data_IF_016097188360
#
_entry.id   IF_016097188360
#
_cell.length_a   1.000
_cell.length_b   1.000
_cell.length_c   1.000
_cell.angle_alpha   90.00
_cell.angle_beta   90.00
_cell.angle_gamma   90.00
#
_symmetry.space_group_name_H-M   'P 1'
#
loop_
_entity.id
_entity.type
_entity.pdbx_description
1 polymer ?
#
# COMPACT_ATOMS: atom_id res chain seq x y z
N UNK A 1 16.89 -10.99 25.61
CA UNK A 1 16.02 -11.15 27.05
C UNK A 1 15.02 -10.97 25.80
N UNK A 2 13.90 -12.31 25.59
CA UNK A 2 13.05 -12.02 24.52
C UNK A 2 11.60 -11.33 25.21
N UNK A 3 11.35 -9.95 25.12
CA UNK A 3 10.20 -10.11 26.22
C UNK A 3 8.96 -10.62 25.91
N UNK A 4 8.24 -11.46 27.05
CA UNK A 4 7.19 -11.78 26.78
C UNK A 4 5.98 -11.08 26.49
N UNK A 5 5.66 -11.31 25.07
CA UNK A 5 4.73 -10.11 24.43
C UNK A 5 3.14 -10.53 24.74
N UNK A 6 2.89 -9.66 26.20
CA UNK A 6 1.23 -9.92 26.46
C UNK A 6 0.70 -9.22 25.24
N UNK A 7 0.28 -10.60 25.40
CA UNK A 7 -1.58 -10.08 23.95
C UNK A 7 -2.30 -9.71 24.98
N UNK A 8 -2.70 -8.51 23.86
CA UNK A 8 -3.82 -7.48 24.45
C UNK A 8 -4.92 -7.97 24.89
N UNK A 9 -6.09 -8.02 26.14
CA UNK A 9 -7.49 -8.54 26.18
C UNK A 9 -8.01 -9.23 25.63
N UNK A 10 -8.35 -8.14 24.59
CA UNK A 10 -9.25 -8.20 23.33
C UNK A 10 -8.62 -9.02 22.38
N UNK A 11 -7.06 -8.78 22.11
CA UNK A 11 -6.64 -9.66 21.13
C UNK A 11 -7.24 -11.17 21.33
N UNK A 12 -6.74 -11.25 22.49
CA UNK A 12 -6.78 -12.79 23.40
C UNK A 12 -7.96 -13.54 23.33
N UNK A 13 -9.00 -12.71 23.47
CA UNK A 13 -10.38 -12.73 23.28
C UNK A 13 -10.61 -13.21 22.08
N UNK A 14 -10.48 -12.59 20.65
CA UNK A 14 -10.84 -13.00 19.33
C UNK A 14 -9.94 -13.76 18.65
N UNK A 15 -8.73 -14.47 19.52
CA UNK A 15 -7.67 -15.43 19.07
C UNK A 15 -8.85 -16.59 19.47
N UNK A 16 -9.55 -16.80 20.86
CA UNK A 16 -10.15 -18.01 21.34
C UNK A 16 -9.72 -19.31 21.35
N UNK A 17 -8.38 -18.88 21.97
CA UNK A 17 -7.34 -20.07 22.45
C UNK A 17 -6.43 -20.30 20.46
N UNK A 18 -6.95 -19.90 19.58
CA UNK A 18 -6.46 -20.60 18.62
C UNK A 18 -4.70 -19.86 19.03
N UNK A 19 -4.11 -21.20 18.34
CA UNK A 19 -2.22 -20.90 18.21
C UNK A 19 -2.24 -19.84 16.93
N UNK A 20 -1.26 -18.41 16.97
CA UNK A 20 -0.83 -17.80 15.84
C UNK A 20 0.41 -17.62 16.28
N UNK A 21 1.35 -17.41 14.86
CA UNK A 21 2.50 -16.81 14.73
C UNK A 21 2.45 -14.88 14.31
N UNK A 22 3.26 -14.16 15.70
CA UNK A 22 3.22 -13.03 15.54
C UNK A 22 4.94 -12.43 14.28
N UNK A 23 4.74 -11.78 13.86
CA UNK A 23 5.13 -11.47 12.38
C UNK A 23 5.24 -10.10 12.60
N UNK A 24 6.73 -9.12 12.49
CA UNK A 24 6.73 -8.00 12.07
C UNK A 24 6.24 -7.80 10.95
N UNK A 25 5.62 -6.98 10.59
CA UNK A 25 4.99 -6.44 9.19
C UNK A 25 6.56 -6.68 7.81
N UNK A 26 7.68 -5.87 8.53
CA UNK A 26 8.71 -5.69 7.38
C UNK A 26 8.80 -7.43 7.10
N UNK A 27 9.04 -8.62 7.83
CA UNK A 27 9.42 -9.91 7.57
C UNK A 27 8.31 -10.47 6.26
N UNK A 28 7.37 -9.56 6.19
CA UNK A 28 6.45 -10.01 5.28
C UNK A 28 6.36 -9.54 4.29
N UNK A 29 6.46 -8.10 4.02
CA UNK A 29 6.03 -7.42 3.11
C UNK A 29 7.56 -6.26 2.83
N UNK A 30 7.55 -5.93 1.68
CA UNK A 30 8.23 -4.97 1.03
C UNK A 30 7.31 -3.28 1.32
N UNK A 31 8.05 -3.01 2.07
CA UNK A 31 7.74 -1.01 2.23
C UNK A 31 8.22 -0.23 1.34
N UNK A 32 7.63 0.55 0.51
CA UNK A 32 7.84 1.84 -0.15
C UNK A 32 7.20 3.38 -0.28
N UNK A 33 7.84 4.02 0.28
CA UNK A 33 7.55 5.61 0.27
C UNK A 33 7.73 6.49 -0.83
N UNK A 34 8.74 5.87 -1.97
CA UNK A 34 9.28 6.89 -2.86
C UNK A 34 8.65 7.04 -3.87
N UNK A 35 7.14 6.84 -4.03
CA UNK A 35 6.37 7.52 -5.08
C UNK A 35 6.60 8.32 -6.28
N UNK A 36 5.81 8.74 -6.89
CA UNK A 36 5.92 9.61 -7.95
C UNK A 36 5.01 11.43 -7.74
N UNK A 37 5.66 12.58 -7.92
CA UNK A 37 5.19 14.00 -7.54
C UNK A 37 4.07 13.99 -8.37
N UNK A 38 3.09 15.10 -8.78
CA UNK A 38 1.92 15.51 -9.38
C UNK A 38 2.10 16.14 -10.41
N UNK A 39 3.35 16.24 -10.92
CA UNK A 39 4.16 17.04 -11.89
C UNK A 39 4.57 16.78 -12.91
N UNK A 40 4.25 17.03 -14.48
CA UNK A 40 4.85 17.17 -15.62
C UNK A 40 5.98 17.50 -16.16
N UNK A 41 7.31 16.70 -16.47
CA UNK A 41 8.61 16.75 -16.83
C UNK A 41 8.72 16.71 -18.05
N UNK A 42 9.31 17.91 -18.59
CA UNK A 42 9.53 17.67 -20.22
C UNK A 42 10.95 16.32 -20.20
N UNK A 43 9.96 15.81 -21.45
CA UNK A 43 11.24 14.83 -21.46
C UNK A 43 10.52 13.00 -20.76
N UNK A 44 9.77 13.18 -20.09
CA UNK A 44 9.32 11.99 -19.00
C UNK A 44 8.40 10.91 -19.67
N UNK A 45 8.07 9.83 -19.79
CA UNK A 45 6.62 9.21 -20.32
C UNK A 45 5.26 9.82 -19.55
N UNK A 46 4.47 9.80 -20.12
CA UNK A 46 2.98 10.32 -19.45
C UNK A 46 2.44 9.17 -18.63
N UNK A 47 1.66 8.44 -17.85
CA UNK A 47 1.81 8.27 -16.61
C UNK A 47 0.12 8.07 -15.69
N UNK A 48 -0.62 7.49 -15.33
CA UNK A 48 -1.64 7.47 -14.70
C UNK A 48 -0.92 7.65 -13.26
N UNK A 49 -1.56 8.77 -12.17
CA UNK A 49 -1.47 8.85 -10.92
C UNK A 49 -2.38 8.18 -9.88
N UNK A 50 -1.84 7.03 -9.32
CA UNK A 50 -2.78 6.76 -7.97
C UNK A 50 -2.42 7.57 -6.77
N UNK A 51 -3.41 8.46 -6.13
CA UNK A 51 -2.87 9.51 -5.07
C UNK A 51 -3.70 9.36 -4.18
N UNK A 52 -3.43 10.39 -3.23
CA UNK A 52 -3.97 9.94 -1.70
C UNK A 52 -5.12 10.16 -1.65
N UNK A 53 -6.23 10.97 -2.28
CA UNK A 53 -7.94 10.71 -2.06
C UNK A 53 -8.29 9.37 -2.98
N UNK A 54 -7.89 8.89 -3.84
CA UNK A 54 -7.91 7.93 -4.24
C UNK A 54 -7.97 6.45 -3.12
N UNK A 55 -6.82 6.43 -2.01
CA UNK A 55 -6.71 5.39 -1.46
C UNK A 55 -7.75 5.78 -0.02
N UNK A 56 -7.77 7.26 0.22
CA UNK A 56 -8.17 7.58 1.28
C UNK A 56 -10.17 7.22 0.99
N UNK A 57 -10.53 6.93 -0.24
CA UNK A 57 -11.97 6.82 -0.26
C UNK A 57 -12.38 5.64 -0.97
N UNK A 58 -11.92 4.65 -1.18
CA UNK A 58 -12.08 3.44 -1.72
C UNK A 58 -11.18 2.38 -1.21
N UNK A 59 -11.65 1.44 -0.80
CA UNK A 59 -10.74 0.17 -0.54
C UNK A 59 -10.38 -0.82 -1.52
N UNK A 60 -10.53 -0.92 -2.80
CA UNK A 60 -10.17 -1.32 -3.59
C UNK A 60 -10.05 -0.42 -5.23
N UNK A 61 -8.52 -0.62 -5.43
CA UNK A 61 -8.20 -0.47 -7.16
C UNK A 61 -7.66 -1.12 -7.99
N UNK A 62 -8.76 -0.27 -8.86
CA UNK A 62 -8.63 -0.89 -10.55
C UNK A 62 -8.11 0.20 -11.69
N UNK A 63 -7.73 -0.48 -12.57
CA UNK A 63 -7.35 0.29 -13.90
C UNK A 63 -8.15 1.89 -14.24
N UNK A 64 -9.84 1.65 -13.50
CA UNK A 64 -10.38 2.95 -14.00
C UNK A 64 -10.27 4.04 -12.44
N UNK A 65 -9.32 3.43 -11.52
CA UNK A 65 -9.36 4.13 -10.03
C UNK A 65 -7.95 5.54 -10.38
N UNK A 66 -6.56 5.37 -11.07
CA UNK A 66 -5.93 6.13 -11.24
C UNK A 66 -6.63 7.26 -12.01
N UNK A 67 -7.01 8.01 -12.34
CA UNK A 67 -7.30 9.51 -13.41
C UNK A 67 -6.37 10.29 -14.02
N UNK A 68 -5.41 10.61 -12.98
CA UNK A 68 -4.73 12.19 -12.74
C UNK A 68 -3.41 11.88 -13.95
N UNK A 69 -3.13 12.12 -14.79
CA UNK A 69 -1.78 12.06 -15.69
C UNK A 69 -0.92 13.15 -15.46
N UNK A 70 0.19 12.44 -15.13
CA UNK A 70 1.61 13.06 -14.64
C UNK A 70 2.68 12.60 -15.90
N UNK A 71 3.51 12.72 -15.74
CA UNK A 71 5.04 12.52 -16.02
C UNK A 71 6.01 11.14 -14.77
N UNK A 72 6.39 10.73 -15.74
CA UNK A 72 7.64 9.55 -14.76
C UNK A 72 8.92 9.25 -15.52
N UNK A 73 10.01 9.14 -15.22
CA UNK A 73 11.08 8.67 -15.63
C UNK A 73 10.87 7.15 -15.74
N UNK A 74 11.86 6.37 -16.91
CA UNK A 74 11.25 4.65 -16.62
C UNK A 74 11.93 3.81 -15.51
N UNK A 75 12.66 4.93 -14.57
CA UNK A 75 13.12 4.13 -13.17
C UNK A 75 11.85 4.46 -12.33
N UNK A 76 11.06 5.55 -12.25
CA UNK A 76 10.25 5.61 -11.58
C UNK A 76 9.04 4.88 -11.83
N UNK A 77 8.74 4.54 -13.27
CA UNK A 77 7.85 3.15 -14.17
C UNK A 77 7.58 2.04 -12.91
N UNK A 78 9.37 2.00 -12.92
CA UNK A 78 9.73 0.56 -12.58
C UNK A 78 9.66 0.86 -11.56
N UNK A 79 10.05 1.38 -10.47
CA UNK A 79 10.27 0.88 -8.91
C UNK A 79 8.31 1.53 -8.32
N UNK A 80 7.65 2.36 -8.90
CA UNK A 80 6.67 2.53 -8.35
C UNK A 80 5.36 2.41 -9.26
N UNK A 81 5.71 0.75 -9.95
CA UNK A 81 4.34 0.38 -10.25
C UNK A 81 3.27 0.09 -9.52
N UNK A 82 2.07 -0.54 -9.91
CA UNK A 82 0.72 -1.09 -9.18
C UNK A 82 0.84 -2.53 -9.84
N UNK A 83 0.82 -3.45 -8.73
CA UNK A 83 0.36 -4.89 -9.28
C UNK A 83 -0.51 -5.44 -7.95
N UNK A 84 -1.12 -6.84 -8.85
CA UNK A 84 -2.23 -7.21 -8.08
C UNK A 84 -1.44 -7.46 -6.80
N UNK A 85 -2.15 -7.40 -5.46
CA UNK A 85 -2.41 -7.70 -4.14
C UNK A 85 -1.12 -6.36 -3.67
N UNK A 86 -1.04 -5.75 -4.47
CA UNK A 86 -0.38 -4.13 -3.74
C UNK A 86 -1.38 -3.06 -2.46
N UNK A 87 -0.74 -3.63 -1.38
CA UNK A 87 -1.79 -2.56 -0.47
C UNK A 87 -1.30 -0.83 -0.16
N UNK A 88 -2.19 0.13 -0.19
CA UNK A 88 -1.41 1.33 -0.17
C UNK A 88 -2.05 1.61 1.35
N UNK A 89 -1.41 2.89 1.77
CA UNK A 89 -2.17 3.25 3.04
C UNK A 89 -1.68 4.60 2.89
N UNK A 90 -2.86 5.56 3.92
CA UNK A 90 -2.21 7.13 3.98
C UNK A 90 -1.23 7.17 5.39
N UNK A 91 -0.01 7.32 4.80
CA UNK A 91 1.08 7.29 6.40
C UNK A 91 0.94 8.76 6.90
N UNK A 92 0.14 9.52 6.39
CA UNK A 92 0.16 11.01 7.19
C UNK A 92 -1.79 11.72 7.10
N UNK A 93 -2.17 12.02 8.21
CA UNK A 93 -3.31 13.02 7.44
C UNK A 93 -2.90 14.33 8.53
N UNK A 94 -4.33 15.81 7.92
CA UNK A 94 -4.71 16.48 9.22
C UNK A 94 -5.34 15.95 9.94
N UNK A 95 -6.22 15.33 10.22
CA UNK A 95 -6.66 14.17 10.91
C UNK A 95 -6.02 12.87 11.85
N UNK A 96 -5.80 13.18 12.85
CA UNK A 96 -5.22 11.80 13.29
C UNK A 96 -5.91 10.48 13.01
N UNK A 97 -7.37 10.76 13.34
CA UNK A 97 -8.17 9.19 13.06
C UNK A 97 -8.31 8.88 11.31
N UNK A 98 -7.63 9.43 10.48
CA UNK A 98 -7.68 9.65 9.03
C UNK A 98 -6.31 8.81 8.83
N UNK A 99 -5.52 8.52 9.49
CA UNK A 99 -4.05 7.78 9.43
C UNK A 99 -4.35 6.38 9.49
N UNK A 100 -3.74 5.51 8.31
CA UNK A 100 -4.02 4.38 8.00
C UNK A 100 -5.06 3.97 7.09
N UNK A 101 -5.91 4.55 6.06
CA UNK A 101 -6.71 4.17 5.67
C UNK A 101 -5.69 3.54 4.44
N UNK A 102 -6.62 2.46 4.06
CA UNK A 102 -5.67 1.48 3.53
C UNK A 102 -6.64 1.03 1.72
N UNK A 103 -6.26 0.86 0.90
CA UNK A 103 -6.93 0.07 -0.55
C UNK A 103 -6.17 -0.82 -1.07
N UNK A 104 -6.68 -1.94 -1.87
CA UNK A 104 -5.72 -3.01 -2.51
C UNK A 104 -5.63 -3.06 -3.62
N UNK A 105 -5.02 -3.21 -4.35
CA UNK A 105 -5.15 -3.30 -6.07
C UNK A 105 -5.45 -4.75 -6.31
N UNK A 106 -6.59 -4.72 -7.04
CA UNK A 106 -7.33 -5.86 -7.32
C UNK A 106 -6.75 -6.49 -8.85
N UNK A 107 -6.22 -5.84 -9.57
CA UNK A 107 -5.23 -5.96 -10.79
C UNK A 107 -3.88 -5.39 -10.91
N UNK A 108 -3.19 -6.16 -11.91
CA UNK A 108 -1.87 -4.81 -12.35
C UNK A 108 -2.58 -3.85 -13.35
N UNK A 109 -1.47 -2.67 -12.55
CA UNK A 109 -2.56 -1.87 -13.29
C UNK A 109 -0.99 -1.22 -14.34
N UNK A 110 -0.94 -1.54 -15.72
CA UNK A 110 -0.05 -1.22 -16.49
C UNK A 110 -0.30 0.20 -17.44
N UNK A 111 0.68 1.19 -17.00
CA UNK A 111 1.08 2.94 -16.98
C UNK A 111 0.78 3.58 -15.83
N UNK A 112 0.37 3.14 -15.14
CA UNK A 112 -0.13 3.65 -13.24
C UNK A 112 1.35 3.53 -12.79
N UNK A 113 1.69 4.53 -11.99
CA UNK A 113 2.16 4.88 -10.56
C UNK A 113 1.80 5.24 -9.35
N UNK A 114 2.22 5.17 -8.36
CA UNK A 114 1.76 5.81 -6.75
C UNK A 114 2.54 7.36 -6.63
N UNK A 115 2.00 7.72 -5.89
CA UNK A 115 2.30 9.05 -5.40
C UNK A 115 3.24 8.96 -4.30
N UNK A 116 4.51 9.88 -3.85
CA UNK A 116 4.98 10.01 -2.82
C UNK A 116 4.03 10.61 -1.57
N UNK A 117 3.15 10.80 -1.49
CA UNK A 117 2.07 10.87 -0.50
C UNK A 117 1.09 9.30 -0.10
N UNK A 118 1.01 8.49 -0.71
CA UNK A 118 0.93 7.42 0.17
C UNK A 118 2.31 6.08 -0.05
N UNK A 119 2.33 5.52 1.22
CA UNK A 119 2.87 4.02 1.18
C UNK A 119 2.70 2.63 0.28
N UNK A 120 3.05 2.01 -0.40
CA UNK A 120 3.16 0.64 -0.80
C UNK A 120 3.56 -0.65 -0.03
N UNK A 121 2.81 -1.04 0.51
CA UNK A 121 2.95 -2.66 1.12
C UNK A 121 2.95 -3.85 -0.26
N UNK A 122 4.23 -4.13 -0.11
CA UNK A 122 4.16 -5.71 -1.05
C UNK A 122 4.23 -7.12 -0.48
N UNK A 123 3.14 -7.80 -0.83
CA UNK A 123 3.52 -9.20 0.26
C UNK A 123 4.67 -10.12 -0.12
N UNK A 124 6.01 -10.49 0.40
CA UNK A 124 6.74 -11.49 -0.30
C UNK A 124 6.35 -12.89 -0.85
N UNK A 125 5.25 -13.52 -0.23
CA UNK A 125 4.61 -14.51 -0.39
C UNK A 125 3.18 -14.66 -0.19
N UNK A 126 2.31 -14.62 -0.93
CA UNK A 126 0.61 -14.57 -1.22
C UNK A 126 0.26 -16.18 -0.52
N UNK A 127 0.40 -16.99 -0.95
CA UNK A 127 0.07 -17.78 0.36
C UNK A 127 0.34 -18.14 1.52
N UNK A 128 0.93 -17.18 2.23
CA UNK A 128 1.02 -17.12 3.72
C UNK A 128 0.42 -15.72 4.32
N UNK A 129 0.29 -14.91 3.01
CA UNK A 129 -0.21 -13.63 3.85
C UNK A 129 -1.28 -13.23 2.56
N UNK A 130 -2.89 -13.09 2.59
CA UNK A 130 -3.36 -12.69 1.18
C UNK A 130 -3.66 -11.25 1.52
N UNK A 131 -3.52 -10.35 0.39
CA UNK A 131 -3.51 -8.86 -0.08
C UNK A 131 -4.71 -8.37 0.79
N UNK A 132 -5.97 -8.63 0.83
CA UNK A 132 -7.10 -8.66 1.33
C UNK A 132 -7.01 -8.75 2.81
N UNK A 133 -6.61 -9.65 3.39
CA UNK A 133 -6.29 -9.81 4.93
C UNK A 133 -5.45 -8.24 5.34
N UNK A 134 -4.68 -7.80 5.03
CA UNK A 134 -3.50 -7.19 5.32
C UNK A 134 -4.15 -5.48 5.17
#
# INVERSE_FOLDING_TARGET
>A
MKREQETFPYIAHLLNGAEVEWKPLGEVCEFSNTGVDKKTIEGEKKVKLLNFVDVFHKQYITKETPTMIVSASDKKILDCNILKGDVFITPSSEILDEIGYSATAIEDIEGAVYSYHIMRLRIYDKEVLHPEYL
#
